data_IF_956406739838
#
_entry.id   IF_956406739838
#
_cell.length_a   1.000
_cell.length_b   1.000
_cell.length_c   1.000
_cell.angle_alpha   90.00
_cell.angle_beta   90.00
_cell.angle_gamma   90.00
#
_symmetry.space_group_name_H-M   'P 1'
#
loop_
_entity.id
_entity.type
_entity.pdbx_description
1 polymer ?
#
# COMPACT_ATOMS: atom_id res chain seq x y z
N UNK A 1 -19.63 9.77 -10.68
CA UNK A 1 -20.48 8.44 -11.15
C UNK A 1 -20.14 7.20 -10.79
N UNK A 2 -20.09 7.07 -9.58
CA UNK A 2 -19.64 5.91 -9.17
C UNK A 2 -20.30 4.59 -10.05
N UNK A 3 -19.79 3.52 -10.32
CA UNK A 3 -20.45 2.20 -10.63
C UNK A 3 -20.71 1.21 -8.87
N UNK A 4 -21.32 0.56 -9.39
CA UNK A 4 -21.33 -0.24 -7.97
C UNK A 4 -19.97 -0.81 -7.90
N UNK A 5 -19.27 -1.16 -6.80
CA UNK A 5 -18.54 -2.09 -6.57
C UNK A 5 -18.61 -3.62 -6.09
N UNK A 6 -19.00 -4.38 -7.75
CA UNK A 6 -19.29 -5.41 -7.97
C UNK A 6 -17.92 -6.41 -7.32
N UNK A 7 -17.92 -6.89 -6.41
CA UNK A 7 -16.65 -8.60 -5.88
C UNK A 7 -17.77 -9.44 -6.57
N UNK A 8 -17.09 -9.84 -7.87
CA UNK A 8 -17.61 -11.32 -8.41
C UNK A 8 -17.36 -12.36 -7.11
N UNK A 9 -18.24 -12.56 -6.69
CA UNK A 9 -18.47 -14.15 -5.93
C UNK A 9 -17.60 -15.09 -5.88
N UNK A 10 -17.31 -15.30 -7.57
CA UNK A 10 -16.05 -16.08 -7.78
C UNK A 10 -15.13 -15.97 -8.30
N UNK A 11 -14.19 -14.75 -8.35
CA UNK A 11 -13.07 -14.29 -8.92
C UNK A 11 -11.77 -15.25 -8.20
N UNK A 12 -11.28 -16.30 -8.78
CA UNK A 12 -10.16 -17.24 -8.33
C UNK A 12 -9.96 -16.37 -9.54
N UNK A 13 -9.07 -15.82 -8.57
CA UNK A 13 -7.80 -14.96 -9.00
C UNK A 13 -6.27 -15.69 -9.24
N UNK A 14 -5.91 -16.26 -10.70
CA UNK A 14 -4.86 -17.03 -11.06
C UNK A 14 -3.72 -16.42 -10.28
N UNK A 15 -2.58 -16.94 -9.70
CA UNK A 15 -1.73 -16.40 -8.97
C UNK A 15 -1.04 -15.86 -10.37
N UNK A 16 -0.25 -14.64 -10.06
CA UNK A 16 0.42 -14.15 -11.92
C UNK A 16 1.55 -14.75 -11.65
N UNK A 17 2.14 -14.98 -13.07
CA UNK A 17 3.20 -15.99 -13.51
C UNK A 17 4.53 -15.01 -13.23
N UNK A 18 5.41 -15.37 -13.44
CA UNK A 18 6.74 -14.35 -12.50
C UNK A 18 6.80 -13.77 -14.05
N UNK A 19 6.87 -13.78 -15.46
CA UNK A 19 7.00 -12.85 -15.90
C UNK A 19 6.04 -11.58 -15.98
N UNK A 20 4.74 -11.97 -15.71
CA UNK A 20 3.67 -11.40 -15.43
C UNK A 20 3.95 -10.25 -13.65
N UNK A 21 4.57 -10.87 -13.31
CA UNK A 21 4.36 -10.24 -11.65
C UNK A 21 5.93 -9.45 -12.48
N UNK A 22 6.50 -10.22 -12.86
CA UNK A 22 8.29 -9.01 -13.23
C UNK A 22 8.15 -7.86 -14.24
N UNK A 23 6.73 -7.54 -15.25
CA UNK A 23 6.24 -6.56 -15.55
C UNK A 23 5.19 -5.28 -14.73
N UNK A 24 4.41 -6.00 -13.62
CA UNK A 24 4.33 -5.03 -12.25
C UNK A 24 5.09 -4.42 -12.11
N UNK A 25 6.40 -4.94 -11.49
CA UNK A 25 7.37 -4.51 -10.74
C UNK A 25 8.08 -3.06 -11.52
N UNK A 26 8.44 -4.00 -12.79
CA UNK A 26 9.01 -3.01 -13.81
C UNK A 26 8.34 -1.65 -14.08
N UNK A 27 6.67 -2.02 -14.08
CA UNK A 27 6.08 -0.52 -14.08
C UNK A 27 5.95 0.34 -13.34
N UNK A 28 5.66 -0.40 -11.86
CA UNK A 28 5.82 0.54 -10.43
C UNK A 28 7.44 0.64 -10.49
N UNK A 29 8.16 0.17 -9.98
CA UNK A 29 9.54 1.05 -10.51
C UNK A 29 9.87 1.87 -11.24
N UNK A 30 9.57 2.10 -12.14
CA UNK A 30 9.53 3.18 -13.60
C UNK A 30 8.71 4.08 -13.45
N UNK A 31 7.32 4.08 -12.58
CA UNK A 31 6.66 4.94 -12.67
C UNK A 31 6.44 5.89 -11.07
N UNK A 32 6.96 4.94 -10.00
CA UNK A 32 6.68 5.67 -8.97
C UNK A 32 7.84 5.80 -8.02
N UNK A 33 9.05 4.44 -8.52
CA UNK A 33 10.45 4.60 -7.34
C UNK A 33 11.01 5.51 -7.91
N UNK A 34 11.21 5.58 -9.38
CA UNK A 34 12.30 6.27 -10.19
C UNK A 34 12.25 8.12 -9.52
N UNK A 35 11.31 8.30 -8.83
CA UNK A 35 11.06 9.95 -8.07
C UNK A 35 11.95 10.31 -7.37
N UNK A 36 12.50 9.46 -6.60
CA UNK A 36 13.16 9.40 -5.06
C UNK A 36 12.03 9.75 -4.37
N UNK A 37 10.65 10.03 -3.94
CA UNK A 37 9.80 10.35 -3.49
C UNK A 37 8.81 9.45 -2.47
N UNK A 38 9.21 8.58 -3.10
CA UNK A 38 8.54 7.15 -2.43
C UNK A 38 9.65 6.54 -1.20
N UNK A 39 8.86 6.69 0.54
CA UNK A 39 9.92 6.66 1.54
C UNK A 39 10.89 5.50 0.99
N UNK A 40 12.27 5.35 1.60
CA UNK A 40 12.48 4.47 2.31
C UNK A 40 12.98 4.13 3.75
N UNK A 41 12.39 2.78 3.80
CA UNK A 41 12.73 1.94 5.11
C UNK A 41 14.01 2.18 5.74
N UNK A 42 14.35 3.25 6.84
CA UNK A 42 15.50 3.51 7.83
C UNK A 42 15.63 2.33 9.16
N UNK A 43 16.85 1.87 8.77
CA UNK A 43 16.91 0.83 9.57
C UNK A 43 17.11 1.27 11.43
N UNK A 44 16.21 0.89 12.10
CA UNK A 44 16.00 1.28 13.27
C UNK A 44 16.93 0.78 14.43
N UNK A 45 17.49 1.46 14.89
CA UNK A 45 18.93 1.46 16.40
C UNK A 45 17.98 0.53 16.79
N UNK A 46 18.79 -0.93 17.12
CA UNK A 46 18.38 -2.06 18.14
C UNK A 46 17.61 -3.11 17.63
N UNK A 47 16.94 -3.13 16.50
CA UNK A 47 16.91 -4.14 15.34
C UNK A 47 17.67 -4.66 14.37
N UNK A 48 16.99 -5.74 14.45
CA UNK A 48 17.77 -6.34 12.97
C UNK A 48 17.90 -5.52 11.64
N UNK A 49 19.00 -5.64 10.50
CA UNK A 49 18.57 -4.85 9.72
C UNK A 49 17.66 -5.49 9.20
N UNK A 50 17.28 -4.88 8.28
CA UNK A 50 15.92 -5.42 7.16
C UNK A 50 17.23 -5.84 5.37
N UNK A 51 17.28 -7.26 5.05
CA UNK A 51 18.11 -7.24 4.32
C UNK A 51 17.18 -6.74 2.69
N UNK A 52 18.57 -6.49 1.33
CA UNK A 52 17.54 -5.34 0.29
C UNK A 52 16.09 -6.18 0.00
N UNK A 53 16.23 -7.44 0.08
CA UNK A 53 15.13 -7.52 -0.68
C UNK A 53 13.91 -7.43 0.27
N UNK A 54 13.70 -7.41 1.49
CA UNK A 54 12.84 -6.33 2.53
C UNK A 54 12.33 -5.32 2.18
N UNK A 55 13.66 -4.51 2.18
CA UNK A 55 13.83 -3.03 1.84
C UNK A 55 12.63 -2.75 0.37
N UNK A 56 13.64 -3.54 -0.74
CA UNK A 56 12.61 -3.67 -1.97
C UNK A 56 11.30 -4.21 -2.19
N UNK A 57 10.88 -5.03 -1.12
CA UNK A 57 9.24 -5.52 -1.28
C UNK A 57 8.69 -4.33 -0.72
N UNK A 58 9.19 -3.90 0.36
CA UNK A 58 8.66 -2.42 1.14
C UNK A 58 8.06 -1.28 0.10
N UNK A 59 9.00 -1.37 -0.67
CA UNK A 59 9.62 -0.18 -1.76
C UNK A 59 8.42 -0.43 -2.29
N UNK A 60 8.31 -1.73 -3.03
CA UNK A 60 6.84 -2.30 -3.94
C UNK A 60 5.99 -2.08 -3.19
N UNK A 61 5.63 -2.53 -2.17
CA UNK A 61 4.17 -2.57 -1.38
C UNK A 61 3.84 -1.01 -1.41
N UNK A 62 4.86 0.27 -0.80
CA UNK A 62 4.54 1.79 -1.13
C UNK A 62 4.25 1.89 -2.64
N UNK A 63 4.91 1.61 -3.71
CA UNK A 63 4.31 1.80 -5.09
C UNK A 63 3.19 1.13 -5.36
N UNK A 64 2.80 0.34 -4.75
CA UNK A 64 1.37 -0.48 -4.98
C UNK A 64 0.15 0.26 -4.20
N UNK A 65 0.50 0.62 -3.20
CA UNK A 65 -0.22 2.06 -2.67
C UNK A 65 -0.61 3.25 -3.63
N UNK A 66 1.03 3.99 -3.90
CA UNK A 66 0.36 5.14 -4.38
C UNK A 66 -0.14 4.78 -5.91
N UNK A 67 -0.04 3.67 -6.39
CA UNK A 67 -0.70 3.37 -7.55
C UNK A 67 -1.93 3.36 -7.71
N UNK A 68 -2.35 2.61 -6.12
CA UNK A 68 -3.85 2.49 -6.19
C UNK A 68 -4.83 3.62 -5.85
N UNK A 69 -3.81 4.67 -5.03
CA UNK A 69 -4.88 5.74 -4.99
C UNK A 69 -4.75 6.43 -6.25
N UNK A 70 -3.94 6.79 -7.38
CA UNK A 70 -3.95 7.30 -8.33
C UNK A 70 -4.40 6.69 -9.47
N UNK A 71 -4.93 5.32 -9.26
CA UNK A 71 -5.84 4.79 -10.28
C UNK A 71 -7.40 4.83 -9.94
N UNK A 72 -7.56 4.70 -8.85
CA UNK A 72 -8.92 4.96 -8.77
C UNK A 72 -9.68 6.25 -8.12
N UNK A 73 -8.92 6.77 -7.65
CA UNK A 73 -9.06 8.64 -7.45
C UNK A 73 -8.74 9.21 -9.10
N UNK A 74 -8.46 8.58 -9.98
CA UNK A 74 -7.59 9.34 -11.10
C UNK A 74 -6.95 10.59 -11.35
N UNK A 75 -6.07 10.88 -10.14
CA UNK A 75 -5.29 11.87 -9.87
C UNK A 75 -3.82 11.53 -10.24
N UNK A 76 -2.98 12.21 -10.55
CA UNK A 76 -1.67 12.57 -11.20
C UNK A 76 -0.46 11.32 -10.09
N UNK A 77 0.36 10.74 -10.84
CA UNK A 77 1.21 9.80 -9.80
C UNK A 77 1.73 10.36 -8.74
N UNK A 78 2.09 11.78 -8.49
CA UNK A 78 2.56 12.76 -7.81
C UNK A 78 1.55 12.84 -6.10
N UNK A 79 0.41 13.02 -6.74
CA UNK A 79 -0.50 12.83 -5.87
C UNK A 79 -1.17 11.53 -5.11
N UNK A 80 -0.56 10.34 -5.93
CA UNK A 80 -0.92 9.07 -5.67
C UNK A 80 0.33 8.92 -4.04
N UNK A 81 1.48 9.03 -4.75
CA UNK A 81 2.94 9.45 -3.72
C UNK A 81 2.74 10.34 -2.48
N UNK A 82 2.03 11.23 -3.00
CA UNK A 82 2.12 12.12 -1.66
C UNK A 82 0.89 11.39 -0.07
N UNK A 83 -0.07 10.60 -1.26
CA UNK A 83 -0.93 9.71 0.00
C UNK A 83 -0.73 8.99 0.76
N UNK A 84 1.20 8.38 0.88
CA UNK A 84 1.91 7.49 1.49
C UNK A 84 1.48 7.96 2.77
N UNK A 85 1.03 7.14 3.99
CA UNK A 85 2.08 7.46 5.21
C UNK A 85 3.91 7.06 5.15
N UNK A 86 4.10 7.89 5.78
CA UNK A 86 5.64 7.79 6.37
C UNK A 86 5.32 6.55 7.79
N UNK A 87 6.99 6.33 7.92
CA UNK A 87 7.19 4.95 8.28
C UNK A 87 7.08 3.42 8.43
N UNK A 88 7.20 2.87 9.32
CA UNK A 88 7.03 1.95 9.68
C UNK A 88 5.60 1.67 10.87
N UNK A 89 5.20 2.22 11.40
CA UNK A 89 4.11 2.52 12.38
C UNK A 89 3.20 2.80 11.72
N UNK A 90 2.87 2.76 10.84
CA UNK A 90 1.65 3.03 9.89
C UNK A 90 0.44 2.70 10.31
N UNK A 91 0.49 1.73 11.75
CA UNK A 91 -0.84 1.29 11.92
C UNK A 91 -1.57 0.27 11.11
N UNK A 92 -1.29 -0.43 9.81
CA UNK A 92 -1.62 -0.97 8.95
C UNK A 92 -2.15 -0.11 7.96
N UNK A 93 -1.53 1.51 7.73
CA UNK A 93 -2.76 1.93 6.92
C UNK A 93 -1.38 2.50 5.69
N UNK A 94 -1.11 1.97 4.66
CA UNK A 94 -0.24 2.70 3.66
C UNK A 94 -0.23 4.03 3.11
N UNK A 95 -1.48 4.36 2.90
CA UNK A 95 -1.86 5.48 2.47
C UNK A 95 -3.37 5.87 2.71
N UNK A 96 -3.76 7.72 2.80
CA UNK A 96 -4.83 8.01 2.76
C UNK A 96 -5.28 9.57 2.02
N UNK A 97 -5.70 9.29 1.34
CA UNK A 97 -6.48 10.23 0.05
C UNK A 97 -8.11 10.69 0.04
N UNK A 98 -7.84 12.04 0.02
CA UNK A 98 -9.39 12.25 0.53
C UNK A 98 -9.56 13.34 -0.68
N UNK A 99 -10.80 12.85 -1.52
CA UNK A 99 -11.41 13.62 -2.97
C UNK A 99 -13.04 13.73 -2.68
N UNK A 100 -13.07 14.75 -2.29
CA UNK A 100 -14.69 15.26 -2.07
C UNK A 100 -14.40 14.52 -0.59
N UNK A 101 -15.36 14.26 -0.30
CA UNK A 101 -16.25 13.53 0.84
C UNK A 101 -15.85 12.12 1.29
N UNK A 102 -15.23 11.93 0.05
CA UNK A 102 -14.59 10.57 0.28
C UNK A 102 -12.92 10.34 0.88
N UNK A 103 -12.77 9.02 1.84
CA UNK A 103 -11.42 8.99 2.38
C UNK A 103 -11.26 7.70 2.01
N UNK A 104 -9.90 7.48 0.97
CA UNK A 104 -9.43 6.04 0.69
C UNK A 104 -8.63 6.09 2.03
N UNK A 105 -8.83 4.90 2.23
CA UNK A 105 -7.86 4.46 3.21
C UNK A 105 -7.33 2.80 2.29
N UNK A 106 -5.81 2.56 2.02
CA UNK A 106 -5.10 1.39 1.62
C UNK A 106 -3.96 1.15 2.37
N UNK A 107 -4.08 -0.52 2.11
CA UNK A 107 -3.54 -0.97 2.80
C UNK A 107 -2.44 -1.90 1.07
N UNK A 108 -1.31 -1.75 0.88
CA UNK A 108 -0.85 -2.94 0.44
C UNK A 108 0.38 -3.32 0.68
N UNK A 109 0.25 -4.94 0.14
CA UNK A 109 1.71 -5.74 0.46
C UNK A 109 2.45 -6.54 -0.65
N UNK A 110 3.32 -6.60 -1.19
CA UNK A 110 4.07 -6.89 -1.90
C UNK A 110 4.66 -8.22 -1.35
N UNK A 111 3.88 -9.63 -1.91
CA UNK A 111 3.80 -10.54 -1.33
C UNK A 111 3.25 -11.85 -2.27
N UNK A 112 3.66 -13.32 -2.22
CA UNK A 112 3.20 -14.53 -2.97
C UNK A 112 2.05 -14.84 -1.89
N UNK A 113 1.24 -15.49 -2.67
CA UNK A 113 -0.07 -16.11 -1.67
C UNK A 113 -1.12 -14.60 -1.04
N UNK A 114 -2.22 -15.23 -0.53
CA UNK A 114 -2.94 -14.95 0.17
C UNK A 114 -2.72 -13.56 1.54
N UNK A 115 -3.53 -12.71 1.50
CA UNK A 115 -3.48 -11.45 2.66
C UNK A 115 -3.31 -13.08 3.77
N UNK A 116 -2.33 -12.64 4.86
CA UNK A 116 -2.74 -13.13 6.06
C UNK A 116 -3.49 -12.62 7.32
N UNK A 117 -4.50 -13.42 7.79
CA UNK A 117 -5.22 -12.65 8.59
C UNK A 117 -4.42 -11.70 9.76
N UNK A 118 -4.02 -11.90 10.35
CA UNK A 118 -3.35 -11.88 11.51
C UNK A 118 -2.21 -10.47 11.28
N UNK A 119 -1.65 -10.87 10.08
CA UNK A 119 -0.43 -9.99 9.93
C UNK A 119 -0.76 -9.18 8.57
N UNK A 120 -1.87 -8.73 8.10
CA UNK A 120 -2.22 -7.84 7.02
C UNK A 120 -3.43 -7.13 7.60
N UNK A 121 -4.50 -8.35 7.78
CA UNK A 121 -5.85 -7.97 7.70
C UNK A 121 -5.93 -7.39 9.13
N UNK A 122 -5.81 -8.31 10.12
CA UNK A 122 -5.55 -7.33 11.58
C UNK A 122 -5.13 -5.87 11.96
N UNK A 123 -4.02 -5.86 11.03
CA UNK A 123 -3.72 -4.31 11.66
C UNK A 123 -4.48 -3.45 10.98
N UNK A 124 -4.74 -3.62 9.47
CA UNK A 124 -5.66 -2.63 8.57
C UNK A 124 -7.15 -2.47 9.37
N UNK A 125 -7.54 -3.58 10.22
CA UNK A 125 -8.60 -3.27 10.60
C UNK A 125 -8.59 -2.24 11.91
N UNK A 126 -7.58 -2.54 12.57
CA UNK A 126 -7.33 -1.92 14.19
C UNK A 126 -7.07 -0.15 13.39
N UNK A 127 -6.56 -0.58 12.61
CA UNK A 127 -6.02 1.11 11.88
C UNK A 127 -7.07 2.41 12.08
N UNK A 128 -7.96 1.53 10.92
CA UNK A 128 -9.47 1.77 10.76
C UNK A 128 -10.35 2.39 12.26
N UNK A 129 -10.10 1.65 12.81
CA UNK A 129 -10.68 2.09 14.34
C UNK A 129 -10.15 2.95 14.89
N UNK A 130 -8.55 2.89 14.92
CA UNK A 130 -8.35 3.63 15.74
C UNK A 130 -8.05 5.23 15.09
N UNK A 131 -8.16 5.42 13.81
CA UNK A 131 -8.75 6.09 12.98
C UNK A 131 -9.79 7.23 12.99
N UNK A 132 -10.78 6.17 13.64
CA UNK A 132 -12.41 6.44 13.70
C UNK A 132 -12.58 7.13 15.16
N UNK A 133 -11.84 6.42 15.97
CA UNK A 133 -12.03 6.85 17.48
C UNK A 133 -11.31 7.96 18.15
N UNK A 134 -10.07 8.83 16.79
CA UNK A 134 -9.54 9.37 17.52
C UNK A 134 -8.00 9.03 18.20
N UNK A 135 -7.75 8.12 18.20
CA UNK A 135 -6.56 7.47 18.52
C UNK A 135 -5.17 7.80 18.00
N UNK A 136 -5.24 8.68 17.48
CA UNK A 136 -4.01 9.30 16.62
C UNK A 136 -2.48 9.46 17.36
N UNK A 137 -2.65 8.90 18.19
CA UNK A 137 -1.24 8.35 19.23
C UNK A 137 -0.72 7.17 18.79
N UNK A 138 -1.60 6.53 17.94
CA UNK A 138 -0.86 5.39 17.47
C UNK A 138 -0.70 4.56 15.96
N UNK A 139 -0.12 6.34 15.51
CA UNK A 139 0.56 6.82 14.03
C UNK A 139 1.31 7.27 14.48
#
# INVERSE_FOLDING_TARGET
MTGPFIRPANLRVKPLRDNERARVEAALSKRFLTTGLVPEIVDQPGKKPKTEDEKRKNRLSKALSAYTVSHLCQVPEHDGIASLVDGEEDNGIDAIHLTGDTVYLVQAKYKRGEPDRDEDIHPFVQGVRDLLDGNYENF
#
